data_IF_655541438495
#
_entry.id   IF_655541438495
#
_cell.length_a   1.000
_cell.length_b   1.000
_cell.length_c   1.000
_cell.angle_alpha   90.00
_cell.angle_beta   90.00
_cell.angle_gamma   90.00
#
_symmetry.space_group_name_H-M   'P 1'
#
loop_
_entity.id
_entity.type
_entity.pdbx_description
1 polymer ?
#
# COMPACT_ATOMS: atom_id res chain seq x y z
N UNK A 1 17.35 -0.04 -13.98
CA UNK A 1 16.81 0.72 -13.12
C UNK A 1 16.57 -0.87 -12.32
N UNK A 2 17.39 -0.60 -10.93
CA UNK A 2 17.71 -1.92 -9.88
C UNK A 2 16.21 -1.62 -9.56
N UNK A 3 15.95 -2.92 -8.58
CA UNK A 3 14.76 -3.06 -8.35
C UNK A 3 14.01 -2.98 -7.21
N UNK A 4 15.01 -1.86 -6.20
CA UNK A 4 15.19 -0.93 -5.25
C UNK A 4 14.38 0.15 -5.25
N UNK A 5 14.96 1.22 -6.59
CA UNK A 5 14.23 1.79 -6.93
C UNK A 5 13.09 1.72 -7.62
N UNK A 6 13.05 0.83 -8.75
CA UNK A 6 11.65 0.67 -9.05
C UNK A 6 10.08 0.59 -8.06
N UNK A 7 10.59 -0.34 -6.85
CA UNK A 7 9.88 -0.63 -5.94
C UNK A 7 9.42 1.02 -5.68
N UNK A 8 10.37 2.09 -4.99
CA UNK A 8 10.15 2.91 -4.36
C UNK A 8 9.06 4.18 -5.60
N UNK A 9 9.50 3.72 -6.78
CA UNK A 9 8.56 4.68 -7.77
C UNK A 9 7.10 4.21 -7.45
N UNK A 10 6.97 2.89 -7.15
CA UNK A 10 5.41 2.25 -7.30
C UNK A 10 5.17 3.06 -6.05
N UNK A 11 5.90 3.64 -4.81
CA UNK A 11 4.85 4.66 -4.13
C UNK A 11 3.93 5.55 -4.44
N UNK A 12 4.99 5.97 -5.53
CA UNK A 12 4.60 7.28 -6.00
C UNK A 12 3.42 7.24 -7.39
N UNK A 13 3.49 6.28 -7.44
CA UNK A 13 2.32 5.32 -8.95
C UNK A 13 1.14 5.36 -8.04
N UNK A 14 0.95 4.43 -6.90
CA UNK A 14 0.19 4.34 -5.93
C UNK A 14 -0.33 5.55 -4.76
N UNK A 15 0.40 6.44 -4.79
CA UNK A 15 -0.04 7.39 -3.86
C UNK A 15 -1.11 8.36 -5.03
N UNK A 16 -0.44 8.53 -6.23
CA UNK A 16 -1.00 9.56 -7.43
C UNK A 16 -2.81 8.74 -7.67
N UNK A 17 -2.55 7.62 -7.76
CA UNK A 17 -3.89 6.24 -8.04
C UNK A 17 -4.88 7.13 -7.06
N UNK A 18 -4.60 6.91 -5.82
CA UNK A 18 -5.51 6.71 -4.72
C UNK A 18 -5.80 8.07 -3.92
N UNK A 19 -4.52 9.15 -4.62
CA UNK A 19 -4.99 10.59 -4.97
C UNK A 19 -6.28 10.85 -5.84
N UNK A 20 -6.18 10.42 -7.09
CA UNK A 20 -7.23 10.74 -7.99
C UNK A 20 -8.83 9.83 -7.60
N UNK A 21 -8.53 8.79 -6.81
CA UNK A 21 -9.84 7.95 -6.38
C UNK A 21 -10.72 8.53 -5.37
N UNK A 22 -9.88 9.49 -3.89
CA UNK A 22 -10.06 9.82 -3.22
C UNK A 22 -11.15 11.55 -4.11
N UNK A 23 -10.33 12.71 -4.97
CA UNK A 23 -11.13 13.22 -5.71
C UNK A 23 -12.25 12.72 -6.12
N UNK A 24 -12.35 11.72 -6.59
CA UNK A 24 -12.91 10.82 -7.82
C UNK A 24 -14.60 11.13 -7.16
N UNK A 25 -14.46 10.33 -5.36
CA UNK A 25 -15.33 10.18 -4.87
C UNK A 25 -16.13 11.43 -4.43
N UNK A 26 -15.32 12.72 -4.17
CA UNK A 26 -16.14 13.52 -3.87
C UNK A 26 -17.09 14.54 -5.09
N UNK A 27 -16.51 13.83 -5.82
CA UNK A 27 -17.50 14.62 -7.53
C UNK A 27 -18.29 13.95 -7.75
N UNK A 28 -18.24 12.14 -7.65
CA UNK A 28 -19.25 11.29 -8.09
C UNK A 28 -20.65 11.25 -8.44
N UNK A 29 -21.03 11.20 -9.21
CA UNK A 29 -23.08 10.43 -9.35
C UNK A 29 -23.48 9.15 -9.10
N UNK A 30 -24.35 8.72 -8.07
CA UNK A 30 -24.94 7.68 -7.98
C UNK A 30 -24.00 6.20 -8.61
N UNK A 31 -25.12 6.82 -10.12
CA UNK A 31 -24.40 5.70 -11.50
C UNK A 31 -23.23 5.92 -11.69
N UNK A 32 -22.45 6.33 -10.98
CA UNK A 32 -21.01 6.04 -11.36
C UNK A 32 -20.34 5.57 -10.31
N UNK A 33 -21.03 5.35 -8.92
CA UNK A 33 -20.34 4.34 -7.83
C UNK A 33 -20.03 2.86 -8.22
N UNK A 34 -20.58 2.21 -9.48
CA UNK A 34 -20.01 0.60 -9.57
C UNK A 34 -18.85 0.62 -10.35
N UNK A 35 -18.40 1.56 -11.16
CA UNK A 35 -17.35 1.63 -11.87
C UNK A 35 -16.13 1.72 -11.30
N UNK A 36 -16.56 2.91 -10.25
CA UNK A 36 -15.46 3.48 -9.53
C UNK A 36 -15.13 2.04 -8.20
N UNK A 37 -16.10 1.71 -7.66
CA UNK A 37 -15.74 0.40 -7.36
C UNK A 37 -14.60 -0.30 -7.55
N UNK A 38 -15.23 -1.05 -9.04
CA UNK A 38 -14.64 -1.84 -10.13
C UNK A 38 -12.97 -1.05 -9.82
N UNK A 39 -12.75 -0.28 -9.97
CA UNK A 39 -11.16 0.49 -10.15
C UNK A 39 -11.16 0.61 -9.62
N UNK A 40 -11.05 0.84 -7.86
CA UNK A 40 -10.46 0.97 -6.73
C UNK A 40 -10.29 -0.44 -6.60
N UNK A 41 -10.99 -0.91 -6.19
CA UNK A 41 -10.63 -2.63 -5.49
C UNK A 41 -9.33 -3.34 -6.72
N UNK A 42 -9.55 -2.61 -7.77
CA UNK A 42 -8.29 -3.08 -9.10
C UNK A 42 -6.89 -2.71 -8.43
N UNK A 43 -7.53 -1.32 -7.90
CA UNK A 43 -6.22 -0.71 -7.34
C UNK A 43 -5.38 -1.56 -6.29
N UNK A 44 -6.31 -1.69 -5.23
CA UNK A 44 -5.95 -2.21 -4.22
C UNK A 44 -5.47 -3.75 -3.94
N UNK A 45 -6.46 -4.91 -4.87
CA UNK A 45 -5.64 -5.47 -4.91
C UNK A 45 -4.46 -5.99 -6.20
N UNK A 46 -4.65 -5.35 -7.05
CA UNK A 46 -3.22 -5.25 -8.36
C UNK A 46 -2.20 -4.55 -7.93
N UNK A 47 -2.29 -3.60 -7.18
CA UNK A 47 -1.22 -2.37 -7.03
C UNK A 47 -0.84 -2.81 -5.45
N UNK A 48 -1.94 -2.83 -4.65
CA UNK A 48 -1.24 -2.51 -3.07
C UNK A 48 -0.69 -3.93 -2.33
N UNK A 49 -1.71 -5.11 -2.99
CA UNK A 49 -1.41 -6.44 -1.93
C UNK A 49 -0.35 -6.98 -2.35
N UNK A 50 -0.05 -6.56 -3.75
CA UNK A 50 1.17 -7.33 -4.28
C UNK A 50 2.67 -6.28 -4.28
N UNK A 51 1.92 -5.29 -3.91
CA UNK A 51 3.58 -4.28 -3.65
C UNK A 51 3.90 -5.17 -2.10
N UNK A 52 2.69 -5.19 -1.13
CA UNK A 52 2.91 -6.04 0.15
C UNK A 52 3.78 -6.76 -0.15
N UNK A 53 3.04 -7.87 -0.70
CA UNK A 53 3.56 -9.33 -1.41
C UNK A 53 5.20 -8.74 -1.52
N UNK A 54 5.31 -8.58 -2.49
CA UNK A 54 6.90 -8.31 -2.87
C UNK A 54 7.57 -7.87 -1.78
N UNK A 55 7.49 -6.86 -1.20
CA UNK A 55 8.31 -6.55 0.14
C UNK A 55 8.09 -7.37 1.09
N UNK A 56 7.36 -8.42 1.39
CA UNK A 56 7.42 -9.66 2.25
C UNK A 56 7.88 -10.57 2.41
N UNK A 57 8.24 -10.96 0.58
CA UNK A 57 8.58 -11.80 0.47
C UNK A 57 10.70 -11.79 -0.21
N UNK A 58 10.74 -10.73 -0.69
CA UNK A 58 11.79 -10.38 -1.17
C UNK A 58 12.49 -9.34 -0.65
N UNK A 59 11.88 -8.45 0.17
CA UNK A 59 12.87 -6.99 0.85
C UNK A 59 12.89 -7.13 2.11
N UNK A 60 11.65 -7.61 3.33
CA UNK A 60 12.04 -8.01 4.33
C UNK A 60 12.14 -9.31 4.41
N UNK A 61 12.32 -10.15 3.84
CA UNK A 61 12.86 -11.18 4.35
C UNK A 61 14.41 -11.46 4.24
N UNK A 62 15.21 -10.70 3.79
CA UNK A 62 16.48 -10.40 3.38
C UNK A 62 17.08 -10.07 4.83
N UNK A 63 16.54 -8.80 5.22
CA UNK A 63 16.70 -7.61 6.37
C UNK A 63 16.46 -8.94 8.14
N UNK A 64 15.43 -9.93 7.70
CA UNK A 64 14.85 -10.39 8.98
C UNK A 64 16.05 -11.65 9.10
N UNK A 65 16.42 -11.96 7.78
CA UNK A 65 17.64 -12.87 7.77
C UNK A 65 18.55 -12.43 8.20
N UNK A 66 19.80 -11.68 7.93
CA UNK A 66 20.72 -11.22 7.59
C UNK A 66 21.10 -9.87 8.81
N UNK A 67 19.80 -9.34 8.83
CA UNK A 67 19.96 -7.89 9.86
C UNK A 67 20.02 -8.16 11.14
N UNK A 68 20.39 -6.90 11.94
CA UNK A 68 20.43 -6.90 13.14
C UNK A 68 19.34 -6.62 14.39
N UNK A 69 18.90 -6.99 15.44
CA UNK A 69 18.14 -6.91 15.93
C UNK A 69 17.13 -5.49 15.72
N UNK A 70 18.11 -4.72 15.78
CA UNK A 70 17.34 -2.89 15.53
C UNK A 70 16.35 -3.29 13.85
N UNK A 71 16.97 -3.23 13.22
CA UNK A 71 16.69 -3.97 11.88
C UNK A 71 15.35 -4.80 11.63
N UNK A 72 15.28 -5.71 12.56
CA UNK A 72 14.48 -7.21 12.21
C UNK A 72 13.08 -6.30 12.96
N UNK A 73 13.64 -5.36 13.88
CA UNK A 73 12.64 -4.73 14.59
C UNK A 73 11.73 -3.32 13.88
N UNK A 74 12.36 -2.96 13.22
CA UNK A 74 12.03 -2.12 12.24
C UNK A 74 10.94 -2.82 10.65
N UNK A 75 11.66 -4.03 10.39
CA UNK A 75 11.03 -4.77 9.26
C UNK A 75 9.73 -5.18 10.12
N UNK A 76 9.53 -5.65 11.53
CA UNK A 76 8.21 -5.88 12.02
C UNK A 76 7.36 -5.00 12.02
N UNK A 77 7.76 -3.54 12.21
CA UNK A 77 6.76 -2.72 12.60
C UNK A 77 6.39 -1.94 11.39
N UNK A 78 7.10 -2.56 9.93
CA UNK A 78 6.21 -2.48 8.98
C UNK A 78 5.39 -3.31 8.47
N UNK A 79 5.77 -4.21 8.52
CA UNK A 79 4.81 -5.94 8.51
C UNK A 79 3.73 -5.29 9.23
N UNK A 80 3.26 -4.65 10.30
CA UNK A 80 2.88 -4.31 11.10
C UNK A 80 1.30 -3.06 10.35
N UNK A 81 2.14 -2.38 9.44
CA UNK A 81 1.79 -1.56 9.09
C UNK A 81 0.87 -1.71 8.13
N UNK A 82 1.20 -3.14 6.94
CA UNK A 82 0.62 -3.86 6.27
C UNK A 82 -0.58 -4.29 6.52
N UNK A 83 -0.37 -5.12 7.78
CA UNK A 83 -1.63 -5.48 8.20
C UNK A 83 -2.81 -4.26 8.42
N UNK A 84 -2.22 -3.37 8.86
CA UNK A 84 -3.18 -2.12 9.33
C UNK A 84 -3.89 -1.53 8.05
N UNK A 85 -3.24 -1.92 6.67
CA UNK A 85 -3.74 -1.26 5.63
C UNK A 85 -4.53 -1.67 5.04
N UNK A 86 -4.54 -3.62 5.10
CA UNK A 86 -5.31 -4.49 4.59
C UNK A 86 -5.99 -4.82 5.89
N UNK A 87 -6.87 -4.29 6.63
CA UNK A 87 -7.67 -4.44 7.56
C UNK A 87 -8.96 -3.45 7.03
N UNK A 88 -8.05 -2.30 6.62
CA UNK A 88 -8.73 -1.15 6.14
C UNK A 88 -9.26 -1.17 4.82
N UNK A 89 -8.65 -2.01 3.99
CA UNK A 89 -8.77 -2.36 2.63
C UNK A 89 -10.02 -3.12 2.48
N UNK A 90 -9.68 -4.39 3.56
CA UNK A 90 -11.03 -5.54 3.71
C UNK A 90 -12.41 -4.23 4.63
N UNK A 91 -12.25 -3.28 5.08
CA UNK A 91 -13.48 -2.94 5.51
C UNK A 91 -14.03 -2.09 4.75
N UNK A 92 -13.59 -1.44 3.56
CA UNK A 92 -13.73 -0.51 2.47
C UNK A 92 -14.72 -2.17 1.39
N UNK A 93 -14.15 -2.89 1.69
CA UNK A 93 -14.91 -3.88 0.42
C UNK A 93 -16.06 -4.37 1.23
N UNK A 94 -16.27 -4.26 2.91
CA UNK A 94 -17.70 -4.72 3.09
C UNK A 94 -18.38 -3.47 3.28
N UNK A 95 -18.09 -2.10 3.66
CA UNK A 95 -18.81 -1.04 3.67
C UNK A 95 -19.28 -1.10 2.14
N UNK A 96 -18.83 -1.54 0.99
CA UNK A 96 -19.07 -1.08 -0.59
C UNK A 96 -19.96 -2.38 -1.05
N UNK A 97 -19.81 -3.48 -0.36
CA UNK A 97 -20.52 -4.48 -0.55
C UNK A 97 -22.13 -4.61 0.11
N UNK A 98 -21.87 -4.09 1.39
CA UNK A 98 -23.24 -3.76 1.88
C UNK A 98 -23.97 -2.38 1.30
N UNK A 99 -23.57 -1.52 0.81
CA UNK A 99 -23.82 -0.74 -0.45
C UNK A 99 -25.27 -0.96 -1.16
N UNK A 100 -26.61 -0.32 -1.14
CA UNK A 100 -27.68 -0.39 -1.94
C UNK A 100 -27.17 0.42 -3.20
N UNK A 101 -27.91 -0.01 -4.58
CA UNK A 101 -27.77 0.74 -5.84
C UNK A 101 -28.10 1.74 -5.93
N UNK A 102 -28.07 2.90 -4.30
CA UNK A 102 -27.81 4.24 -4.22
C UNK A 102 -27.58 4.27 -2.52
N UNK A 103 -25.99 4.23 -2.25
CA UNK A 103 -25.92 4.23 -0.94
C UNK A 103 -26.15 5.88 -0.45
N UNK A 104 -26.47 6.12 0.44
CA UNK A 104 -26.75 7.45 1.75
C UNK A 104 -25.35 8.25 1.30
N UNK A 105 -25.47 9.64 1.66
CA UNK A 105 -24.69 10.49 1.80
C UNK A 105 -23.46 10.28 2.90
N UNK A 106 -24.23 9.34 4.21
CA UNK A 106 -23.20 9.19 5.24
C UNK A 106 -22.94 8.19 4.52
N UNK A 107 -23.22 7.39 4.21
CA UNK A 107 -22.11 6.12 3.86
C UNK A 107 -21.52 6.49 2.61
N UNK A 108 -21.64 7.11 1.43
CA UNK A 108 -20.54 7.55 0.84
C UNK A 108 -19.65 8.33 1.22
N UNK A 109 -20.12 9.48 2.81
CA UNK A 109 -19.13 10.09 3.73
C UNK A 109 -17.82 9.44 4.33
N UNK A 110 -18.40 8.43 5.03
CA UNK A 110 -17.93 7.09 5.55
C UNK A 110 -16.78 6.39 4.40
N UNK A 111 -16.80 6.09 3.12
CA UNK A 111 -16.56 5.53 2.40
C UNK A 111 -15.15 6.47 2.02
N UNK A 112 -15.56 7.78 1.77
CA UNK A 112 -14.67 9.24 1.63
C UNK A 112 -13.92 9.01 2.67
N UNK A 113 -13.95 9.06 4.10
CA UNK A 113 -12.58 8.86 5.05
C UNK A 113 -11.96 7.56 5.20
N UNK A 114 -12.90 6.57 5.10
CA UNK A 114 -11.65 5.35 5.21
C UNK A 114 -10.70 5.23 3.58
N UNK A 115 -10.70 5.85 3.08
CA UNK A 115 -9.93 5.88 1.98
C UNK A 115 -9.18 7.10 2.22
N UNK A 116 -9.41 8.07 2.84
CA UNK A 116 -8.28 9.36 3.11
C UNK A 116 -7.71 8.33 4.20
N UNK A 117 -7.85 7.45 5.04
CA UNK A 117 -7.20 6.85 6.36
C UNK A 117 -6.06 5.70 5.24
N UNK A 118 -6.78 5.13 4.25
CA UNK A 118 -5.98 4.13 4.10
C UNK A 118 -4.74 4.76 3.14
N UNK A 119 -4.52 6.44 2.50
CA UNK A 119 -3.73 7.09 2.14
C UNK A 119 -3.03 7.55 2.97
N UNK A 120 -3.51 7.95 4.19
CA UNK A 120 -2.47 8.60 4.95
C UNK A 120 -1.82 7.38 5.54
N UNK A 121 -2.35 6.30 5.97
CA UNK A 121 -1.34 5.05 5.87
C UNK A 121 -0.45 4.66 5.57
N UNK A 122 -0.95 4.68 4.18
CA UNK A 122 0.32 4.10 2.47
C UNK A 122 1.33 5.36 3.08
N UNK A 123 1.52 6.49 2.98
CA UNK A 123 2.21 7.93 2.87
C UNK A 123 2.97 7.58 3.81
N UNK A 124 2.48 7.60 5.30
CA UNK A 124 3.40 7.60 6.43
C UNK A 124 4.31 6.36 5.99
N UNK A 125 3.73 4.95 5.55
CA UNK A 125 4.64 3.56 5.56
C UNK A 125 5.66 3.54 4.40
N UNK A 126 5.22 4.34 3.16
CA UNK A 126 6.25 4.54 2.34
C UNK A 126 7.21 5.39 2.55
N UNK A 127 6.81 6.50 3.40
CA UNK A 127 8.35 7.76 4.01
C UNK A 127 9.02 6.71 4.62
N UNK A 128 8.88 5.91 5.73
CA UNK A 128 9.43 4.88 6.78
C UNK A 128 10.29 3.94 5.60
N UNK A 129 9.53 3.68 4.70
CA UNK A 129 10.55 2.46 3.50
C UNK A 129 11.72 3.69 3.21
N UNK A 130 11.12 4.36 2.51
CA UNK A 130 12.04 5.32 1.64
C UNK A 130 13.56 5.91 2.44
N UNK A 131 12.94 6.56 3.65
CA UNK A 131 14.22 6.92 4.80
C UNK A 131 14.66 6.15 5.58
N UNK A 132 14.23 5.19 6.05
CA UNK A 132 15.11 3.66 6.59
C UNK A 132 15.02 2.70 6.23
N UNK A 133 14.48 1.90 5.44
CA UNK A 133 15.12 0.51 4.61
C UNK A 133 15.78 0.61 3.55
N UNK A 134 15.58 1.53 2.65
CA UNK A 134 15.81 1.89 1.46
C UNK A 134 17.68 2.30 1.48
N UNK A 135 17.49 3.49 2.64
CA UNK A 135 18.99 3.28 2.92
C UNK A 135 19.86 2.43 3.53
N UNK A 136 19.18 1.34 4.52
CA UNK A 136 19.64 0.39 5.02
C UNK A 136 20.04 -0.43 4.34
N UNK A 137 19.08 -0.99 3.23
CA UNK A 137 19.44 -1.96 2.12
C UNK A 137 20.58 -1.74 1.39
N UNK A 138 20.67 -0.49 0.97
CA UNK A 138 21.99 -0.11 0.06
C UNK A 138 22.79 0.06 0.89
N UNK A 139 23.21 -0.01 2.08
CA UNK A 139 24.27 -0.51 3.46
C UNK A 139 24.69 -1.45 3.76
N UNK A 140 23.94 -2.62 3.65
CA UNK A 140 23.69 -4.09 3.81
C UNK A 140 24.46 -4.73 2.38
N UNK A 141 24.80 -3.42 1.21
CA UNK A 141 25.26 -4.05 0.00
C UNK A 141 23.94 -4.95 -0.60
N UNK A 142 22.84 -5.24 -0.32
CA UNK A 142 21.89 -6.05 -0.90
C UNK A 142 21.26 -5.51 -2.22
N UNK A 143 21.59 -6.47 -2.93
CA UNK A 143 20.69 -5.82 -4.24
C UNK A 143 19.98 -6.53 -4.72
N UNK A 144 18.76 -6.03 -5.63
CA UNK A 144 17.67 -7.29 -5.61
C UNK A 144 18.06 -7.43 -6.74
N UNK A 145 18.23 -8.69 -8.02
CA UNK A 145 18.83 -8.95 -9.22
C UNK A 145 17.17 -10.20 -9.59
N UNK A 146 16.77 -9.80 -10.77
CA UNK A 146 15.92 -10.79 -11.01
C UNK A 146 14.85 -11.43 -10.31
N UNK A 147 13.99 -10.46 -9.61
CA UNK A 147 13.09 -11.08 -8.16
C UNK A 147 13.43 -12.21 -6.87
N UNK A 148 15.20 -11.75 -6.96
CA UNK A 148 16.14 -12.54 -5.94
C UNK A 148 16.95 -11.17 -5.55
N UNK A 149 16.70 -11.32 -4.06
CA UNK A 149 17.95 -10.37 -3.08
C UNK A 149 18.64 -11.23 -2.97
N UNK A 150 19.94 -10.41 -3.04
CA UNK A 150 21.51 -10.96 -3.23
C UNK A 150 22.01 -9.92 -2.12
N UNK A 151 23.06 -10.85 -1.08
CA UNK A 151 23.84 -9.50 -0.46
C UNK A 151 25.01 -10.40 -0.68
N UNK A 152 26.21 -9.30 -1.24
CA UNK A 152 27.51 -9.60 -1.02
C UNK A 152 28.39 -10.24 0.17
#
# INVERSE_FOLDING_TARGET
MDTITRHAQSHGEIFEALTFFNKAMALMQNDQMPEFIKKISKLFEEDIVNHFKTEEREIFSVVLSCGSLPEKRMIRALQREHIDVLEKIDHFKDMVAAFSLKPSEAQTSELASLNKDIIATMLDHSHREDKELFPLLKEIGCRIESNKMRCD
#
